data_IF_451732464770
#
_entry.id   IF_451732464770
#
_cell.length_a   1.000
_cell.length_b   1.000
_cell.length_c   1.000
_cell.angle_alpha   90.00
_cell.angle_beta   90.00
_cell.angle_gamma   90.00
#
_symmetry.space_group_name_H-M   'P 1'
#
loop_
_entity.id
_entity.type
_entity.pdbx_description
1 polymer ?
#
# COMPACT_ATOMS: atom_id res chain seq x y z
N UNK A 1 19.91 27.81 -0.72
CA UNK A 1 19.26 26.68 0.07
C UNK A 1 19.55 25.50 -1.36
N UNK A 2 20.16 25.26 -0.38
CA UNK A 2 20.63 23.41 -0.86
C UNK A 2 19.11 22.42 -0.72
N UNK A 3 18.14 22.41 -1.96
CA UNK A 3 17.57 21.59 -1.48
C UNK A 3 18.04 19.36 -1.44
N UNK A 4 17.19 19.19 0.03
CA UNK A 4 18.13 18.21 0.33
C UNK A 4 18.02 17.03 -1.09
N UNK A 5 17.98 15.92 -0.81
CA UNK A 5 17.65 14.53 -1.21
C UNK A 5 15.81 14.55 -1.36
N UNK A 6 15.50 14.63 -2.90
CA UNK A 6 13.99 14.02 -3.22
C UNK A 6 13.52 13.36 -2.39
N UNK A 7 12.18 13.56 -1.29
CA UNK A 7 11.68 12.10 -1.16
C UNK A 7 11.65 11.62 -1.69
N UNK A 8 11.94 9.41 -1.41
CA UNK A 8 11.46 8.14 -2.43
C UNK A 8 9.91 7.89 -1.26
N UNK A 9 9.07 7.37 -2.37
CA UNK A 9 7.93 7.19 -1.95
C UNK A 9 7.35 5.84 -2.76
N UNK A 10 7.18 4.94 -2.26
CA UNK A 10 7.14 3.68 -2.75
C UNK A 10 5.57 3.38 -3.19
N UNK A 11 5.17 2.97 -4.09
CA UNK A 11 3.54 2.00 -3.74
C UNK A 11 3.90 0.75 -4.20
N UNK A 12 3.29 -0.19 -3.35
CA UNK A 12 3.15 -1.84 -3.53
C UNK A 12 1.90 -1.64 -3.48
N UNK A 13 1.71 -3.06 -5.01
CA UNK A 13 0.55 -3.48 -5.31
C UNK A 13 0.07 -2.40 -6.39
N UNK A 14 1.26 -1.67 -7.05
CA UNK A 14 0.60 0.16 -7.39
C UNK A 14 -0.23 -0.78 -9.14
N UNK A 15 -0.70 -1.88 -9.55
CA UNK A 15 -1.62 -2.27 -10.81
C UNK A 15 -1.50 -0.97 -12.07
N UNK A 16 -2.17 -0.72 -12.03
CA UNK A 16 -2.00 0.25 -13.13
C UNK A 16 -1.46 1.60 -13.12
N UNK A 17 -1.12 1.75 -11.86
CA UNK A 17 -0.36 2.55 -11.37
C UNK A 17 -1.03 4.44 -11.20
N UNK A 18 -2.45 3.92 -11.02
CA UNK A 18 -3.42 5.15 -10.68
C UNK A 18 -3.08 6.30 -9.66
N UNK A 19 -3.09 5.34 -8.35
CA UNK A 19 -2.53 5.99 -6.93
C UNK A 19 -0.81 7.04 -7.15
N UNK A 20 -0.10 6.21 -8.01
CA UNK A 20 1.60 6.50 -8.17
C UNK A 20 1.54 7.99 -8.74
N UNK A 21 0.35 7.50 -9.80
CA UNK A 21 0.41 9.07 -11.02
C UNK A 21 -0.39 9.56 -10.46
N UNK A 22 -1.27 9.92 -9.81
CA UNK A 22 -2.07 10.85 -8.73
C UNK A 22 -1.18 11.72 -7.75
N UNK A 23 -0.23 10.76 -6.97
CA UNK A 23 0.80 11.40 -6.19
C UNK A 23 1.95 12.11 -7.17
N UNK A 24 2.89 11.82 -7.63
CA UNK A 24 3.66 12.43 -9.06
C UNK A 24 3.03 13.48 -9.45
N UNK A 25 1.46 13.45 -9.79
CA UNK A 25 0.92 14.67 -10.06
C UNK A 25 0.68 15.77 -9.63
N UNK A 26 0.54 15.36 -7.99
CA UNK A 26 0.38 16.50 -7.00
C UNK A 26 1.14 17.06 -6.33
N UNK A 27 2.75 15.78 -6.51
CA UNK A 27 3.79 16.05 -5.73
C UNK A 27 4.98 15.75 -7.07
N UNK A 28 5.17 16.84 -7.77
CA UNK A 28 5.90 16.91 -8.72
C UNK A 28 7.29 16.46 -8.15
N UNK A 29 8.01 17.16 -7.06
CA UNK A 29 9.36 16.78 -6.46
C UNK A 29 9.48 15.53 -5.91
N UNK A 30 8.30 14.83 -6.07
CA UNK A 30 9.03 13.53 -5.12
C UNK A 30 9.36 12.27 -6.24
N UNK A 31 10.07 11.18 -5.92
CA UNK A 31 10.75 10.12 -6.13
C UNK A 31 9.49 9.02 -5.89
N UNK A 32 8.64 8.53 -7.45
CA UNK A 32 7.74 7.70 -6.62
C UNK A 32 7.66 6.41 -8.06
N UNK A 33 7.95 5.67 -6.74
CA UNK A 33 8.26 3.84 -7.24
C UNK A 33 7.00 3.39 -7.11
N UNK A 34 6.71 2.57 -8.42
CA UNK A 34 5.29 1.79 -8.38
C UNK A 34 6.08 0.24 -8.51
N UNK A 35 5.35 -0.77 -7.49
CA UNK A 35 6.21 -2.02 -7.40
C UNK A 35 4.81 -3.00 -7.74
N UNK A 36 4.58 -3.95 -8.72
CA UNK A 36 3.76 -4.97 -8.80
C UNK A 36 3.96 -6.25 -8.99
N UNK A 37 3.88 -7.54 -9.21
CA UNK A 37 4.03 -8.85 -9.80
C UNK A 37 3.46 -8.55 -11.05
N UNK A 38 2.05 -7.59 -11.62
CA UNK A 38 1.48 -8.19 -12.95
C UNK A 38 2.70 -7.12 -14.18
N UNK A 39 3.17 -7.82 -15.05
CA UNK A 39 3.41 -7.27 -15.83
C UNK A 39 2.99 -6.76 -16.88
N UNK A 40 1.68 -7.09 -17.06
CA UNK A 40 0.47 -6.39 -18.12
C UNK A 40 0.49 -4.84 -17.60
N UNK A 41 -0.20 -4.88 -15.83
CA UNK A 41 -0.45 -3.91 -14.97
C UNK A 41 0.58 -2.60 -15.41
N UNK A 42 1.62 -3.08 -14.92
CA UNK A 42 2.83 -2.12 -15.12
C UNK A 42 3.50 -1.38 -16.72
N UNK A 43 2.68 -2.47 -17.56
CA UNK A 43 2.61 -1.88 -18.59
C UNK A 43 1.77 -0.77 -18.87
N UNK A 44 1.08 -0.91 -18.73
CA UNK A 44 0.11 -0.02 -18.69
C UNK A 44 -0.15 1.12 -18.12
N UNK A 45 0.70 0.87 -16.55
CA UNK A 45 0.82 2.38 -15.87
C UNK A 45 1.93 3.02 -16.31
N UNK A 46 2.88 2.45 -17.24
CA UNK A 46 3.96 3.01 -17.98
C UNK A 46 3.79 3.80 -19.05
N UNK A 47 2.39 3.21 -19.94
CA UNK A 47 1.41 4.00 -20.93
C UNK A 47 1.01 5.23 -20.29
N UNK A 48 -0.06 5.06 -19.20
CA UNK A 48 -0.28 6.38 -18.42
C UNK A 48 0.54 7.36 -18.06
N UNK A 49 1.80 6.70 -17.71
CA UNK A 49 2.75 7.89 -17.14
C UNK A 49 3.05 8.48 -18.54
N UNK A 50 3.88 8.56 -19.91
CA UNK A 50 3.84 8.71 -20.61
C UNK A 50 3.18 9.72 -21.28
N UNK A 51 1.58 9.32 -21.46
CA UNK A 51 0.38 10.08 -22.14
C UNK A 51 0.47 11.34 -21.18
N UNK A 52 0.84 11.38 -19.80
CA UNK A 52 0.81 12.67 -18.71
C UNK A 52 2.09 13.10 -18.72
N UNK A 53 2.83 12.84 -19.76
CA UNK A 53 4.51 13.23 -19.47
C UNK A 53 4.58 13.34 -17.65
N UNK A 54 4.94 12.26 -17.28
CA UNK A 54 5.27 12.04 -15.57
C UNK A 54 6.14 11.09 -15.86
N UNK A 55 7.13 11.16 -14.81
CA UNK A 55 8.27 10.29 -14.85
C UNK A 55 7.86 9.31 -13.41
N UNK A 56 7.61 8.09 -13.77
CA UNK A 56 7.67 7.07 -12.68
C UNK A 56 8.67 5.67 -12.91
N UNK A 57 9.22 5.26 -12.09
CA UNK A 57 10.04 4.39 -12.10
C UNK A 57 8.93 3.26 -11.94
N UNK A 58 9.38 1.89 -11.78
CA UNK A 58 7.80 0.68 -12.49
C UNK A 58 9.15 -0.77 -12.07
N UNK A 59 8.52 -0.81 -11.31
CA UNK A 59 9.54 -2.30 -10.70
C UNK A 59 8.71 -3.52 -11.03
N UNK A 60 9.57 -4.29 -11.19
CA UNK A 60 8.50 -6.12 -11.43
C UNK A 60 8.99 -6.74 -9.78
N UNK A 61 7.74 -6.73 -8.88
CA UNK A 61 8.71 -7.69 -7.36
C UNK A 61 6.97 -8.31 -6.95
N UNK A 62 7.43 -8.71 -5.62
CA UNK A 62 6.51 -9.18 -4.61
C UNK A 62 6.64 -8.85 -3.34
N UNK A 63 5.37 -8.09 -2.58
CA UNK A 63 5.35 -7.58 -1.55
C UNK A 63 6.32 -8.09 -0.14
N UNK A 64 6.51 -8.71 -0.19
CA UNK A 64 6.85 -10.36 1.29
C UNK A 64 8.67 -10.13 0.24
N UNK A 65 8.92 -9.73 -0.74
CA UNK A 65 10.39 -10.07 -1.11
C UNK A 65 10.49 -8.25 -2.18
N UNK A 66 10.82 -6.97 -1.22
CA UNK A 66 10.95 -6.17 -1.54
C UNK A 66 12.59 -6.08 -2.54
N UNK A 67 12.64 -5.87 -3.44
CA UNK A 67 13.89 -5.71 -4.19
C UNK A 67 14.80 -4.23 -4.05
N UNK A 68 14.54 -3.69 -3.18
CA UNK A 68 15.28 -2.64 -2.60
C UNK A 68 15.98 -2.91 -0.89
N UNK A 69 17.13 -1.87 -1.11
CA UNK A 69 17.78 -2.12 0.29
C UNK A 69 17.34 -1.23 1.17
N UNK A 70 17.87 -1.83 3.14
CA UNK A 70 17.00 -0.99 3.94
C UNK A 70 17.18 0.74 4.10
N UNK A 71 16.07 0.84 4.36
CA UNK A 71 16.11 2.64 4.55
C UNK A 71 15.99 3.09 3.51
N UNK A 72 15.65 2.57 2.12
CA UNK A 72 15.56 3.39 0.85
C UNK A 72 14.34 4.26 0.66
N UNK A 73 13.63 4.15 1.35
CA UNK A 73 12.13 5.17 1.28
C UNK A 73 11.67 5.74 2.46
N UNK A 74 11.29 6.92 2.04
CA UNK A 74 10.69 7.92 3.08
C UNK A 74 9.14 7.79 3.84
N UNK A 75 8.66 7.27 2.35
CA UNK A 75 7.16 6.67 2.84
C UNK A 75 6.69 5.41 1.56
N UNK A 76 5.86 4.20 2.32
CA UNK A 76 5.25 3.50 1.63
C UNK A 76 3.50 3.43 1.61
N UNK A 77 3.27 3.21 0.52
CA UNK A 77 1.42 3.77 0.36
C UNK A 77 1.64 2.25 -0.39
N UNK A 78 -0.32 1.57 0.13
CA UNK A 78 -0.24 0.37 -0.16
C UNK A 78 -2.31 0.66 -0.56
N UNK A 79 -2.60 0.17 -1.81
CA UNK A 79 -3.75 0.35 -1.97
C UNK A 79 -4.61 -0.41 -2.52
N UNK A 80 -5.83 -1.25 -1.26
CA UNK A 80 -6.32 -2.18 -2.28
C UNK A 80 -6.12 -3.57 -2.71
N UNK A 81 -4.42 -3.65 -1.68
CA UNK A 81 -3.58 -4.67 -2.44
C UNK A 81 -3.94 -5.82 -1.10
N UNK A 82 -3.56 -5.15 -0.14
CA UNK A 82 -3.03 -6.15 1.20
C UNK A 82 -4.44 -7.34 1.45
N UNK A 83 -5.66 -6.98 1.13
CA UNK A 83 -6.60 -8.15 1.67
C UNK A 83 -6.51 -9.18 0.68
N UNK A 84 -5.63 -8.97 -0.83
CA UNK A 84 -5.38 -10.28 -1.57
C UNK A 84 -3.97 -11.11 -1.17
N UNK A 85 -3.50 -10.87 0.00
CA UNK A 85 -2.30 -11.37 0.60
C UNK A 85 -3.15 -12.63 1.47
N UNK A 86 -2.43 -13.78 1.15
CA UNK A 86 -2.85 -14.67 2.37
C UNK A 86 -1.85 -14.51 3.88
N UNK A 87 -2.45 -15.01 4.77
CA UNK A 87 -1.84 -14.30 6.21
C UNK A 87 -0.96 -14.45 6.46
N UNK A 88 0.16 -15.33 6.14
CA UNK A 88 1.24 -15.29 6.54
C UNK A 88 2.53 -14.44 5.93
N UNK A 89 1.74 -14.49 4.34
CA UNK A 89 2.54 -12.90 3.27
C UNK A 89 2.53 -11.56 3.94
N UNK A 90 0.65 -11.36 4.87
CA UNK A 90 0.47 -10.21 4.98
C UNK A 90 1.81 -9.60 6.25
N UNK A 91 2.43 -10.49 7.49
CA UNK A 91 3.11 -10.27 8.31
C UNK A 91 4.81 -9.87 7.18
N UNK A 92 5.21 -10.79 6.65
CA UNK A 92 6.43 -10.88 6.19
C UNK A 92 5.96 -9.91 5.15
N UNK A 93 4.94 -9.24 4.07
CA UNK A 93 4.91 -7.84 3.52
C UNK A 93 5.10 -6.96 4.45
N UNK A 94 4.55 -6.37 6.16
CA UNK A 94 5.03 -5.79 6.60
C UNK A 94 6.33 -5.35 7.05
N UNK A 95 6.68 -6.54 7.22
CA UNK A 95 8.03 -6.72 7.97
C UNK A 95 9.58 -6.13 6.69
N UNK A 96 8.99 -6.20 5.45
CA UNK A 96 9.84 -5.98 4.30
C UNK A 96 9.66 -4.31 4.05
N UNK A 97 8.09 -3.81 4.51
CA UNK A 97 8.27 -2.68 4.31
C UNK A 97 8.79 -1.51 5.46
N UNK A 98 8.62 -2.39 6.51
CA UNK A 98 9.56 -1.96 8.13
C UNK A 98 10.77 -1.80 7.49
N UNK A 99 11.36 -2.77 6.66
CA UNK A 99 12.95 -2.60 6.32
C UNK A 99 13.85 -1.82 5.36
N UNK A 100 12.69 -1.24 4.50
CA UNK A 100 12.57 -0.41 3.27
C UNK A 100 12.24 1.11 3.61
N UNK A 101 12.04 1.12 4.26
CA UNK A 101 11.32 2.90 5.24
C UNK A 101 12.66 2.62 5.92
N UNK A 102 13.06 4.24 5.95
CA UNK A 102 13.97 5.33 6.90
C UNK A 102 12.99 5.27 7.97
N UNK A 103 14.47 4.78 9.20
CA UNK A 103 13.78 5.22 10.31
C UNK A 103 12.95 7.05 10.47
N UNK A 104 11.86 6.69 10.93
CA UNK A 104 10.78 8.26 11.27
C UNK A 104 10.16 7.95 10.11
N UNK A 105 10.58 7.13 8.67
CA UNK A 105 9.51 6.86 7.92
C UNK A 105 8.15 6.09 8.11
N UNK A 106 7.21 6.50 7.07
CA UNK A 106 5.59 6.05 7.21
C UNK A 106 4.99 4.82 6.38
N UNK A 107 4.30 3.95 6.84
CA UNK A 107 3.29 3.11 5.93
C UNK A 107 2.04 4.06 6.02
N UNK A 108 1.62 3.84 4.64
CA UNK A 108 0.00 4.22 4.47
C UNK A 108 -0.76 3.26 3.32
N UNK A 109 -1.68 3.03 4.28
CA UNK A 109 -2.59 1.39 3.97
C UNK A 109 -3.93 1.76 3.70
N UNK A 110 -4.64 1.85 2.77
CA UNK A 110 -5.55 1.89 2.15
C UNK A 110 -6.43 0.23 2.19
N UNK A 111 -7.09 0.00 3.06
CA UNK A 111 -8.00 -1.47 2.44
C UNK A 111 -9.26 -1.54 2.89
N UNK A 112 -10.17 -2.75 2.26
CA UNK A 112 -11.41 -3.16 2.78
C UNK A 112 -11.36 -3.67 4.28
N UNK A 113 -11.95 -2.89 4.93
CA UNK A 113 -12.02 -2.98 6.81
C UNK A 113 -13.23 -3.18 7.58
N UNK A 114 -13.44 -3.24 8.41
CA UNK A 114 -14.53 -3.19 9.37
C UNK A 114 -15.31 -4.32 8.99
N UNK A 115 -16.98 -3.89 10.08
CA UNK A 115 -17.83 -5.16 10.14
C UNK A 115 -18.75 -5.62 8.76
N UNK A 116 -18.26 -7.02 8.83
CA UNK A 116 -19.26 -7.72 7.40
C UNK A 116 -20.72 -7.83 7.92
N UNK A 117 -21.11 -6.68 9.41
CA UNK A 117 -22.85 -6.80 9.56
C UNK A 117 -23.67 -5.90 8.40
N UNK A 118 -22.62 -4.99 7.48
CA UNK A 118 -23.86 -4.12 6.56
C UNK A 118 -24.21 -4.80 5.05
N UNK A 119 -23.17 -5.69 5.09
CA UNK A 119 -22.76 -6.17 3.24
C UNK A 119 -24.31 -6.77 3.19
N UNK A 120 -25.33 -6.12 2.41
CA UNK A 120 -26.65 -6.43 1.44
C UNK A 120 -26.31 -7.10 0.70
N UNK A 121 -26.91 -8.37 0.32
CA UNK A 121 -26.73 -8.45 -1.88
C UNK A 121 -25.51 -9.50 -1.98
N UNK A 122 -24.90 -9.12 -3.14
CA UNK A 122 -24.16 -9.87 -4.07
C UNK A 122 -22.53 -9.94 -3.07
N UNK A 123 -22.43 -9.02 -2.47
CA UNK A 123 -21.28 -9.28 -1.03
C UNK A 123 -21.15 -10.26 -0.34
N UNK A 124 -22.79 -10.66 0.04
CA UNK A 124 -22.98 -11.99 0.65
C UNK A 124 -22.09 -13.39 -0.41
N UNK A 125 -21.82 -13.41 -1.26
CA UNK A 125 -20.90 -14.54 -2.41
C UNK A 125 -19.84 -14.42 -1.65
N UNK A 126 -18.99 -13.33 -1.70
CA UNK A 126 -17.57 -13.28 -1.58
C UNK A 126 -17.11 -14.17 -0.23
N UNK A 127 -17.99 -14.06 0.85
CA UNK A 127 -17.71 -14.39 2.26
C UNK A 127 -17.14 -16.02 2.33
N UNK A 128 -17.29 -16.38 0.91
CA UNK A 128 -16.38 -17.66 0.88
C UNK A 128 -14.96 -17.50 0.89
N UNK A 129 -13.78 -16.86 0.17
CA UNK A 129 -12.64 -16.52 0.44
C UNK A 129 -12.23 -16.22 1.87
N UNK A 130 -11.33 -16.95 2.20
CA UNK A 130 -10.38 -16.91 3.72
C UNK A 130 -10.33 -15.73 3.33
N UNK A 131 -9.42 -14.78 2.57
CA UNK A 131 -8.51 -13.92 2.38
C UNK A 131 -9.60 -12.48 2.92
N UNK A 132 -10.93 -12.28 3.09
CA UNK A 132 -11.47 -11.02 3.26
C UNK A 132 -11.88 -11.10 4.58
N UNK A 133 -11.98 -12.28 5.19
CA UNK A 133 -12.60 -12.60 6.75
C UNK A 133 -11.57 -11.88 8.03
N UNK A 134 -10.33 -11.88 7.76
CA UNK A 134 -9.19 -11.51 8.55
C UNK A 134 -9.01 -10.12 8.13
N UNK A 135 -9.36 -9.35 7.40
CA UNK A 135 -9.54 -8.08 7.01
C UNK A 135 -9.93 -7.39 7.79
N UNK A 136 -11.59 -7.98 7.80
CA UNK A 136 -12.66 -7.48 8.76
C UNK A 136 -13.03 -7.11 10.26
N UNK A 137 -11.73 -8.28 11.05
CA UNK A 137 -11.57 -7.94 12.14
C UNK A 137 -10.97 -6.89 12.88
N UNK A 138 -10.55 -5.65 11.78
CA UNK A 138 -9.91 -4.53 12.25
C UNK A 138 -8.63 -4.84 13.00
N UNK A 139 -7.78 -6.05 12.03
CA UNK A 139 -6.90 -6.97 13.09
C UNK A 139 -5.33 -5.66 12.24
N UNK A 140 -5.78 -4.99 11.41
CA UNK A 140 -4.44 -4.26 10.29
C UNK A 140 -3.16 -3.42 11.22
N UNK A 141 -4.12 -2.63 12.19
CA UNK A 141 -2.71 -2.06 12.99
C UNK A 141 -2.74 -2.74 13.95
N UNK A 142 -2.87 -3.94 14.64
CA UNK A 142 -2.38 -5.59 15.13
C UNK A 142 -1.10 -5.99 14.52
N UNK A 143 -1.38 -5.96 13.27
CA UNK A 143 -0.42 -7.04 12.21
C UNK A 143 1.03 -5.94 11.94
N UNK A 144 0.27 -4.77 11.98
CA UNK A 144 1.54 -3.33 12.02
C UNK A 144 2.56 -4.11 13.31
N UNK A 145 1.42 -3.69 14.35
CA UNK A 145 2.28 -4.30 15.55
C UNK A 145 3.39 -4.78 15.44
N UNK A 146 2.76 -5.81 15.15
CA UNK A 146 3.69 -7.71 15.25
C UNK A 146 4.67 -7.12 14.40
N UNK A 147 4.40 -7.28 12.58
CA UNK A 147 5.59 -6.57 12.39
C UNK A 147 7.13 -5.33 12.71
N UNK A 148 6.62 -4.81 13.87
CA UNK A 148 7.32 -4.18 14.70
C UNK A 148 7.47 -2.17 14.47
N UNK A 149 5.75 -2.02 13.76
CA UNK A 149 6.02 -0.61 13.66
C UNK A 149 5.14 -0.26 14.43
N UNK A 150 5.65 0.98 15.24
CA UNK A 150 4.85 2.02 16.18
C UNK A 150 3.86 2.76 15.67
N UNK A 151 2.69 3.57 16.53
CA UNK A 151 1.66 4.07 16.15
C UNK A 151 0.89 3.67 15.12
N UNK A 152 0.43 2.41 14.97
CA UNK A 152 -0.51 1.89 14.42
C UNK A 152 -1.76 1.89 14.47
N UNK A 153 -1.91 2.45 13.62
CA UNK A 153 -3.46 3.13 13.99
C UNK A 153 -4.65 3.17 12.97
N UNK A 154 -5.83 3.24 12.90
CA UNK A 154 -6.94 3.68 11.81
C UNK A 154 -6.66 5.42 11.64
N UNK A 155 -6.73 6.03 10.64
CA UNK A 155 -6.45 7.43 10.26
C UNK A 155 -7.97 7.91 10.00
N UNK A 156 -8.85 7.07 9.36
CA UNK A 156 -9.93 7.48 8.70
C UNK A 156 -10.80 5.93 7.81
N UNK A 157 -11.87 6.66 7.36
CA UNK A 157 -12.46 5.71 6.61
C UNK A 157 -13.98 6.26 5.73
N UNK A 158 -14.01 5.21 4.64
CA UNK A 158 -14.83 5.55 3.97
C UNK A 158 -15.87 4.94 3.45
N UNK A 159 -17.51 4.79 3.86
CA UNK A 159 -18.66 3.85 3.34
C UNK A 159 -18.73 3.94 1.71
N UNK A 160 -18.25 2.90 0.91
CA UNK A 160 -18.98 3.60 -0.48
C UNK A 160 -19.94 1.68 -0.66
N UNK A 161 -20.09 1.38 -1.93
CA UNK A 161 -21.11 0.41 -2.58
C UNK A 161 -20.64 -0.79 -2.25
N UNK A 162 -18.99 -0.74 -2.72
CA UNK A 162 -17.88 -1.73 -2.17
C UNK A 162 -17.89 -2.00 -1.37
N UNK A 163 -18.18 -1.39 0.17
CA UNK A 163 -18.31 -1.61 1.73
C UNK A 163 -17.28 -0.95 2.24
N UNK A 164 -17.15 -0.88 3.21
CA UNK A 164 -16.00 0.28 4.63
C UNK A 164 -14.60 0.26 3.51
N UNK A 165 -13.92 0.86 3.38
CA UNK A 165 -12.56 1.59 2.96
C UNK A 165 -12.34 2.04 4.76
N UNK A 166 -11.35 1.73 4.50
CA UNK A 166 -10.25 1.99 5.82
C UNK A 166 -8.99 2.46 5.58
N UNK A 167 -8.20 3.78 6.10
CA UNK A 167 -6.87 4.24 6.00
C UNK A 167 -6.35 3.89 7.09
N UNK A 168 -5.36 3.51 6.95
CA UNK A 168 -4.53 3.15 8.38
C UNK A 168 -2.65 3.91 8.13
N UNK A 169 -2.12 4.24 8.98
CA UNK A 169 -0.99 4.42 9.27
C UNK A 169 -0.33 3.88 10.74
N UNK A 170 1.29 3.81 9.99
CA UNK A 170 2.14 3.43 11.09
C UNK A 170 3.53 3.92 10.51
N UNK A 171 4.91 4.20 11.80
CA UNK A 171 5.68 4.57 11.75
C UNK A 171 7.08 3.56 11.85
N UNK A 172 7.81 3.31 11.31
CA UNK A 172 9.38 2.91 11.56
C UNK A 172 9.45 3.93 12.64
N UNK A 173 10.12 2.93 13.78
CA UNK A 173 10.54 3.53 14.67
C UNK A 173 11.90 4.01 14.27
N UNK A 174 12.84 5.29 15.20
CA UNK A 174 13.78 5.43 15.19
C UNK A 174 15.22 4.56 14.96
#
# INVERSE_FOLDING_TARGET
MEDGPAERVLEIGCGTGNLALLVKRTHPQLEVVGLDPDPKALARAGRKARRARLTLELDRGFADELPYPDGSFDRVLSSLMFHHLEADLRIASLREVLRVLRPGGSLHLMDLGGDSHHLHGLARLARHSHTLKDNWDDRIPTLMGEAGFSDATETGQLTKHIGRLAYYRATRPE
#
